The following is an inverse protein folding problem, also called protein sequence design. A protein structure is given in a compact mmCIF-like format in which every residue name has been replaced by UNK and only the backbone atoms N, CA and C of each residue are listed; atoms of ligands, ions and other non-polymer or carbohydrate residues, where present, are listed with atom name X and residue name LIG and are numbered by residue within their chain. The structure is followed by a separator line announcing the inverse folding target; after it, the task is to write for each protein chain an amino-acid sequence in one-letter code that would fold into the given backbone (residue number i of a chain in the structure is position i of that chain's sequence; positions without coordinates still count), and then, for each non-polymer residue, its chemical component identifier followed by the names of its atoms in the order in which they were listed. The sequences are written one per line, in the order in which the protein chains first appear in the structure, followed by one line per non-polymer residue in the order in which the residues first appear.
data_IF_138878532763
#
_entry.id   IF_138878532763
#
_cell.length_a   1.000
_cell.length_b   1.000
_cell.length_c   1.000
_cell.angle_alpha   90.00
_cell.angle_beta   90.00
_cell.angle_gamma   90.00
#
_symmetry.space_group_name_H-M   'P 1'
#
loop_
_entity.id
_entity.type
_entity.pdbx_description
1 polymer ?
#
# COMPACT_ATOMS: atom_id res chain seq x y z
N UNK A 1 11.86 -8.17 2.88
CA UNK A 1 12.25 -7.17 4.72
C UNK A 1 13.05 -8.28 5.21
N UNK A 2 12.12 -9.97 5.38
CA UNK A 2 12.31 -10.67 6.10
C UNK A 2 14.27 -11.27 5.31
N UNK A 3 14.58 -11.22 3.80
CA UNK A 3 15.38 -12.34 3.42
C UNK A 3 16.38 -10.97 3.89
N UNK A 4 16.56 -10.11 3.52
CA UNK A 4 17.76 -8.59 3.27
C UNK A 4 16.81 -7.42 4.08
N UNK A 5 16.88 -7.43 5.44
CA UNK A 5 16.90 -6.42 6.64
C UNK A 5 17.63 -5.37 5.91
N UNK A 6 16.71 -4.08 6.21
CA UNK A 6 16.80 -3.01 5.83
C UNK A 6 16.05 -1.85 6.90
N UNK A 7 16.00 -0.73 7.14
CA UNK A 7 15.33 0.43 7.87
C UNK A 7 13.66 0.34 6.48
N UNK A 8 13.01 0.28 7.56
CA UNK A 8 11.51 0.07 6.66
C UNK A 8 10.76 0.62 7.83
N UNK A 9 9.56 1.36 7.21
CA UNK A 9 7.96 1.22 8.01
C UNK A 9 6.89 0.59 6.91
N UNK A 10 6.58 0.00 7.13
CA UNK A 10 5.43 -0.62 6.42
C UNK A 10 4.18 -0.14 6.95
N UNK A 11 3.37 0.91 6.29
CA UNK A 11 2.15 1.28 6.40
C UNK A 11 1.11 -0.13 6.00
N UNK A 12 0.39 -0.04 6.79
CA UNK A 12 -1.00 -1.16 6.78
C UNK A 12 -2.18 -0.06 6.98
N UNK A 13 -3.61 -1.15 6.56
CA UNK A 13 -4.78 -0.58 7.16
C UNK A 13 -5.23 -1.79 7.48
N UNK A 14 -6.08 -1.28 8.54
CA UNK A 14 -7.04 -2.50 9.26
C UNK A 14 -7.64 -3.53 8.16
N UNK A 15 -7.93 -2.79 7.62
CA UNK A 15 -8.76 -4.33 6.39
C UNK A 15 -7.76 -4.70 5.77
N UNK A 16 -6.54 -4.72 5.55
CA UNK A 16 -5.56 -5.63 5.01
C UNK A 16 -5.10 -6.19 6.45
N UNK A 17 -5.16 -5.99 7.44
CA UNK A 17 -4.21 -6.50 8.69
C UNK A 17 -5.47 -7.77 8.92
N UNK A 18 -6.88 -7.58 8.74
CA UNK A 18 -7.28 -8.90 9.42
C UNK A 18 -6.72 -9.70 8.27
N UNK A 19 -7.44 -9.26 6.69
CA UNK A 19 -7.49 -10.32 5.39
C UNK A 19 -6.54 -10.97 5.70
N UNK A 20 -6.54 -12.47 5.72
CA UNK A 20 -5.27 -13.28 5.38
C UNK A 20 -4.94 -13.79 3.77
N UNK A 21 -3.87 -13.93 3.54
CA UNK A 21 -3.14 -14.19 2.07
C UNK A 21 -2.44 -15.95 2.28
N UNK A 22 -1.73 -15.62 0.61
CA UNK A 22 -1.07 -16.98 -0.04
C UNK A 22 0.09 -17.11 0.97
N UNK A 23 0.56 -18.34 1.23
CA UNK A 23 1.85 -18.39 1.94
C UNK A 23 2.78 -17.64 1.22
N UNK A 24 3.93 -17.51 1.94
CA UNK A 24 4.90 -16.44 1.53
C UNK A 24 5.48 -17.38 0.40
N UNK A 25 5.92 -18.71 0.95
CA UNK A 25 6.99 -19.34 0.06
C UNK A 25 6.03 -19.80 -1.05
N UNK A 26 4.93 -19.49 -1.35
CA UNK A 26 4.05 -20.14 -2.79
C UNK A 26 4.10 -19.04 -3.40
N UNK A 27 3.76 -17.35 -2.66
CA UNK A 27 4.39 -16.59 -3.42
C UNK A 27 5.88 -16.26 -4.14
N UNK A 28 6.56 -16.71 -3.31
CA UNK A 28 8.21 -16.65 -4.01
C UNK A 28 8.51 -17.41 -4.50
N UNK A 29 8.09 -18.51 -4.65
CA UNK A 29 8.05 -19.57 -5.34
C UNK A 29 7.47 -19.12 -7.25
N UNK A 30 6.38 -18.44 -7.27
CA UNK A 30 6.00 -18.01 -8.44
C UNK A 30 6.87 -16.56 -8.94
N UNK A 31 8.29 -16.43 -8.29
CA UNK A 31 8.91 -15.30 -8.56
C UNK A 31 9.61 -16.02 -9.61
N UNK A 32 10.26 -15.12 -10.56
CA UNK A 32 10.88 -15.75 -12.06
C UNK A 32 12.43 -14.47 -12.08
N UNK A 33 13.34 -14.79 -11.81
CA UNK A 33 14.30 -13.86 -12.40
C UNK A 33 15.26 -14.41 -13.42
N UNK A 34 15.51 -13.11 -14.40
CA UNK A 34 16.36 -13.89 -15.84
C UNK A 34 17.37 -12.91 -16.08
N UNK A 35 18.40 -12.85 -16.38
CA UNK A 35 19.35 -12.33 -17.17
C UNK A 35 20.02 -12.82 -18.84
N UNK A 36 20.28 -11.92 -19.83
CA UNK A 36 20.95 -12.42 -20.60
C UNK A 36 22.11 -13.18 -20.32
N UNK A 37 21.89 -14.51 -21.48
CA UNK A 37 22.81 -15.53 -21.02
C UNK A 37 22.12 -16.62 -19.85
N UNK A 38 20.98 -16.64 -19.94
CA UNK A 38 20.55 -17.37 -18.93
C UNK A 38 19.48 -18.60 -19.78
N UNK A 39 20.11 -19.92 -19.71
CA UNK A 39 19.06 -20.71 -20.44
C UNK A 39 18.02 -21.17 -19.75
N UNK A 40 16.90 -20.50 -20.33
CA UNK A 40 15.49 -20.31 -20.05
C UNK A 40 14.74 -21.26 -21.22
N UNK A 41 13.80 -22.09 -21.19
CA UNK A 41 12.90 -23.18 -21.98
C UNK A 41 11.67 -22.32 -22.31
N UNK A 42 11.50 -21.43 -23.62
CA UNK A 42 10.44 -20.39 -23.61
C UNK A 42 9.15 -21.13 -23.40
N UNK A 43 8.79 -22.01 -23.55
CA UNK A 43 7.79 -22.92 -23.53
C UNK A 43 7.33 -23.14 -21.75
N UNK A 44 8.12 -23.39 -21.24
CA UNK A 44 7.96 -22.95 -20.07
C UNK A 44 7.30 -21.93 -19.23
N UNK A 45 8.49 -20.70 -19.94
CA UNK A 45 8.11 -19.42 -19.03
C UNK A 45 6.58 -19.10 -19.60
N UNK A 46 6.49 -19.67 -20.58
CA UNK A 46 4.63 -19.27 -21.43
C UNK A 46 4.00 -20.07 -20.42
N UNK A 47 4.22 -21.34 -20.34
CA UNK A 47 3.22 -22.07 -19.58
C UNK A 47 3.13 -21.27 -18.12
N UNK A 48 4.34 -20.95 -17.39
CA UNK A 48 4.47 -20.39 -16.21
C UNK A 48 3.59 -18.96 -16.29
N UNK A 49 3.60 -18.10 -17.17
CA UNK A 49 2.96 -16.70 -17.49
C UNK A 49 0.91 -17.28 -17.40
N UNK A 50 0.59 -18.19 -18.25
CA UNK A 50 -0.80 -18.78 -18.72
C UNK A 50 -1.34 -18.93 -17.15
N UNK A 51 -0.37 -19.96 -16.29
CA UNK A 51 -0.70 -20.28 -14.83
C UNK A 51 -0.87 -19.08 -13.98
N UNK A 52 0.28 -17.94 -14.34
CA UNK A 52 0.11 -16.91 -13.23
C UNK A 52 -0.93 -16.06 -13.28
N UNK A 53 -1.71 -16.00 -14.51
CA UNK A 53 -3.08 -15.39 -14.54
C UNK A 53 -2.35 -14.31 -15.76
N UNK A 54 -1.67 -14.35 -16.46
CA UNK A 54 -1.37 -13.15 -17.56
C UNK A 54 -2.00 -13.91 -18.90
N UNK A 55 -2.76 -12.74 -19.24
CA UNK A 55 -3.59 -12.89 -20.85
C UNK A 55 -2.76 -12.84 -22.17
N UNK A 56 -2.48 -14.21 -22.84
CA UNK A 56 -1.96 -14.23 -24.22
C UNK A 56 -2.30 -13.44 -25.30
N UNK A 57 -2.03 -12.21 -25.56
CA UNK A 57 -2.18 -11.16 -26.52
C UNK A 57 -1.53 -11.35 -27.97
N UNK A 58 -1.79 -11.18 -29.38
CA UNK A 58 -1.16 -11.01 -30.69
C UNK A 58 -0.25 -10.20 -30.19
N UNK A 59 -0.41 -9.01 -29.08
CA UNK A 59 0.47 -7.77 -29.06
C UNK A 59 0.12 -7.00 -27.80
N UNK A 60 1.15 -7.35 -27.04
CA UNK A 60 1.36 -6.27 -25.56
C UNK A 60 0.97 -4.79 -26.05
N UNK A 61 -0.39 -4.47 -25.15
CA UNK A 61 -0.77 -2.94 -24.91
C UNK A 61 -1.48 -2.92 -23.34
N UNK A 62 -1.48 -4.00 -22.66
CA UNK A 62 -1.62 -3.74 -21.49
C UNK A 62 -0.75 -4.26 -20.01
N UNK A 63 -1.27 -3.88 -18.60
CA UNK A 63 -0.51 -4.63 -17.59
C UNK A 63 -1.64 -6.03 -17.89
N UNK A 64 -0.12 -7.15 -17.41
CA UNK A 64 -0.96 -8.30 -17.22
C UNK A 64 -0.88 -9.29 -18.68
N UNK A 65 -0.53 -8.65 -19.97
CA UNK A 65 -0.28 -9.26 -21.27
C UNK A 65 0.94 -9.68 -21.34
N UNK A 66 1.06 -11.07 -22.36
CA UNK A 66 2.59 -11.23 -22.80
C UNK A 66 1.45 -11.79 -24.55
N UNK A 67 2.84 -11.87 -25.44
CA UNK A 67 2.52 -12.09 -26.32
C UNK A 67 4.10 -12.71 -27.38
N UNK A 68 3.74 -13.94 -27.74
CA UNK A 68 5.15 -14.92 -28.43
C UNK A 68 5.39 -14.14 -29.83
N UNK A 69 6.46 -14.18 -30.38
CA UNK A 69 6.27 -14.11 -31.96
C UNK A 69 7.77 -14.56 -32.38
N UNK A 70 7.46 -15.98 -32.79
CA UNK A 70 8.65 -16.73 -32.95
C UNK A 70 9.84 -16.86 -31.67
N UNK A 71 11.20 -16.88 -32.03
CA UNK A 71 11.86 -16.19 -30.72
C UNK A 71 12.12 -15.16 -29.88
N UNK A 72 10.76 -14.45 -29.61
CA UNK A 72 10.67 -13.07 -29.36
C UNK A 72 9.51 -13.47 -28.25
N UNK A 73 9.50 -13.22 -26.69
CA UNK A 73 8.37 -12.72 -25.90
C UNK A 73 8.36 -11.30 -25.39
N UNK A 74 7.59 -10.79 -25.41
CA UNK A 74 6.82 -9.54 -25.14
C UNK A 74 5.67 -9.88 -23.91
N UNK A 75 6.29 -9.30 -23.04
CA UNK A 75 5.33 -8.91 -21.44
C UNK A 75 5.02 -7.94 -21.16
N UNK A 76 3.87 -7.24 -20.05
CA UNK A 76 4.32 -6.28 -19.45
C UNK A 76 3.82 -6.75 -18.31
N UNK A 77 4.22 -6.65 -16.98
CA UNK A 77 3.77 -7.53 -15.54
C UNK A 77 3.55 -6.05 -14.72
N UNK A 78 2.40 -6.27 -13.82
CA UNK A 78 2.36 -5.39 -12.47
C UNK A 78 3.24 -4.98 -11.65
N UNK A 79 2.99 -3.61 -11.73
CA UNK A 79 3.73 -2.90 -11.02
C UNK A 79 5.23 -2.45 -11.75
N UNK A 80 5.41 -2.75 -13.24
CA UNK A 80 6.45 -2.18 -14.05
C UNK A 80 6.49 -0.93 -14.38
N UNK A 81 7.26 0.03 -14.52
CA UNK A 81 6.86 1.10 -14.89
C UNK A 81 7.18 0.80 -16.74
N UNK A 82 7.23 -0.23 -17.62
CA UNK A 82 7.38 -0.23 -18.53
C UNK A 82 7.97 -1.77 -19.17
N UNK A 83 6.43 -1.87 -20.23
CA UNK A 83 7.22 -3.48 -20.95
C UNK A 83 8.35 -3.84 -21.10
N UNK A 84 8.66 -5.12 -21.53
CA UNK A 84 9.72 -6.19 -21.81
C UNK A 84 9.77 -6.82 -23.07
N UNK A 85 10.54 -6.93 -23.82
CA UNK A 85 11.08 -7.79 -24.65
C UNK A 85 12.20 -8.83 -24.63
N UNK A 86 11.48 -9.82 -24.64
CA UNK A 86 12.74 -10.79 -24.40
C UNK A 86 13.27 -11.50 -25.35
N UNK A 87 14.33 -11.62 -25.53
CA UNK A 87 14.85 -11.58 -27.28
C UNK A 87 15.83 -13.20 -26.66
N UNK A 88 15.20 -14.28 -27.49
CA UNK A 88 15.92 -15.29 -27.43
C UNK A 88 16.16 -16.43 -28.69
N UNK A 89 17.34 -17.14 -28.61
CA UNK A 89 17.89 -18.24 -29.91
C UNK A 89 17.72 -19.27 -28.70
N UNK A 90 16.61 -20.47 -29.45
CA UNK A 90 16.60 -21.54 -29.06
C UNK A 90 16.27 -21.10 -26.88
N UNK A 91 16.60 -22.34 -26.63
CA UNK A 91 16.36 -21.89 -25.38
C UNK A 91 17.64 -20.92 -24.41
N UNK A 92 18.10 -20.04 -25.03
CA UNK A 92 19.01 -19.14 -24.20
C UNK A 92 18.23 -17.91 -24.31
N UNK A 93 18.04 -17.15 -23.53
CA UNK A 93 17.74 -15.97 -23.37
C UNK A 93 19.13 -14.58 -23.71
N UNK A 94 18.81 -14.02 -24.81
CA UNK A 94 19.79 -13.22 -25.39
C UNK A 94 19.82 -11.61 -24.95
N UNK A 95 18.92 -11.17 -25.27
CA UNK A 95 18.85 -10.04 -24.32
C UNK A 95 17.28 -9.84 -24.15
N UNK A 96 17.26 -8.65 -23.44
CA UNK A 96 15.95 -7.90 -22.48
C UNK A 96 16.06 -6.58 -22.55
N UNK A 97 14.87 -6.37 -23.62
CA UNK A 97 14.72 -4.87 -24.04
C UNK A 97 13.24 -3.99 -23.72
N UNK A 98 13.63 -2.88 -23.30
CA UNK A 98 12.19 -1.87 -23.05
C UNK A 98 11.74 -1.58 -23.95
N UNK A 99 10.57 -1.30 -24.13
CA UNK A 99 9.86 -0.81 -25.29
C UNK A 99 8.29 -0.09 -24.85
N UNK A 100 8.09 0.44 -25.93
CA UNK A 100 7.21 1.13 -25.56
C UNK A 100 5.53 0.47 -26.12
N UNK A 101 4.85 0.58 -25.01
CA UNK A 101 3.45 -0.82 -25.95
C UNK A 101 2.43 -0.14 -26.29
N UNK A 102 2.58 1.33 -26.38
CA UNK A 102 1.76 2.40 -27.39
C UNK A 102 2.27 2.06 -28.96
N UNK A 103 3.57 2.78 -28.91
CA UNK A 103 4.37 2.22 -30.45
C UNK A 103 5.04 1.03 -30.99
N UNK A 104 5.14 0.50 -29.92
CA UNK A 104 5.73 -0.78 -29.83
C UNK A 104 7.42 -0.38 -30.46
N UNK A 105 7.88 0.45 -29.96
CA UNK A 105 9.31 0.69 -30.35
C UNK A 105 10.20 0.20 -28.92
N UNK A 106 11.19 -0.34 -29.59
CA UNK A 106 12.52 -0.42 -28.27
C UNK A 106 12.71 1.05 -27.91
N UNK A 107 13.04 1.11 -27.13
CA UNK A 107 13.12 2.52 -25.52
C UNK A 107 14.58 2.45 -24.91
N UNK A 108 14.86 1.26 -24.78
CA UNK A 108 16.18 0.71 -24.09
C UNK A 108 16.34 -0.64 -23.90
N UNK A 109 17.18 -0.77 -23.06
CA UNK A 109 17.60 -2.44 -22.41
C UNK A 109 17.93 -2.03 -20.91
N UNK A 110 17.54 -3.75 -20.07
CA UNK A 110 17.80 -3.78 -19.00
C UNK A 110 18.98 -4.90 -18.89
N UNK A 111 19.69 -5.19 -17.72
CA UNK A 111 20.57 -6.19 -17.53
C UNK A 111 19.75 -7.47 -16.91
N UNK A 112 18.55 -7.31 -16.17
CA UNK A 112 18.13 -8.13 -15.88
C UNK A 112 16.71 -8.21 -15.63
N UNK A 113 15.30 -9.01 -15.44
CA UNK A 113 14.00 -8.70 -14.51
C UNK A 113 13.81 -9.52 -13.69
N UNK A 114 13.22 -9.35 -12.94
CA UNK A 114 12.21 -9.66 -12.00
C UNK A 114 10.51 -10.10 -11.70
N UNK A 115 9.98 -10.58 -12.33
CA UNK A 115 8.75 -11.10 -12.27
C UNK A 115 7.81 -11.63 -11.25
N UNK A 116 7.38 -10.67 -10.50
CA UNK A 116 6.96 -11.02 -9.43
C UNK A 116 5.83 -11.69 -9.19
N UNK A 117 4.79 -12.56 -8.27
CA UNK A 117 3.86 -13.59 -8.70
C UNK A 117 2.75 -12.31 -9.27
N UNK A 118 1.74 -12.13 -10.37
CA UNK A 118 1.03 -11.85 -10.92
C UNK A 118 -0.29 -11.82 -10.13
N UNK A 119 -0.78 -12.96 -9.84
CA UNK A 119 -2.39 -12.78 -8.89
C UNK A 119 -1.70 -13.58 -7.34
N UNK A 120 -2.55 -13.51 -6.64
CA UNK A 120 -2.96 -14.34 -5.24
C UNK A 120 -3.16 -15.59 -5.42
N UNK A 121 -4.17 -15.66 -6.51
CA UNK A 121 -4.01 -17.57 -6.91
C UNK A 121 -3.67 -18.11 -8.73
N UNK A 122 -2.40 -18.75 -8.56
CA UNK A 122 -2.15 -19.51 -9.31
C UNK A 122 -2.53 -20.74 -9.43
N UNK A 123 -3.48 -21.17 -11.19
CA UNK A 123 -3.89 -22.02 -11.49
C UNK A 123 -2.97 -23.40 -11.76
N UNK A 124 -2.69 -24.40 -10.87
CA UNK A 124 -2.20 -25.32 -11.30
C UNK A 124 -2.63 -26.65 -10.63
N UNK A 125 -2.62 -28.12 -11.55
CA UNK A 125 -3.04 -29.20 -11.20
C UNK A 125 -3.64 -29.27 -10.00
N UNK A 126 -2.78 -29.09 -8.84
CA UNK A 126 -2.73 -29.23 -7.28
C UNK A 126 -3.87 -28.02 -6.84
N UNK A 127 -3.68 -26.84 -7.64
CA UNK A 127 -4.38 -25.68 -6.47
C UNK A 127 -5.89 -26.14 -7.04
N UNK A 128 -5.98 -26.52 -8.09
CA UNK A 128 -7.39 -26.97 -8.97
C UNK A 128 -8.22 -28.34 -8.58
N UNK A 129 -6.74 -29.41 -8.05
CA UNK A 129 -7.77 -30.08 -7.27
C UNK A 129 -8.17 -29.93 -6.37
N UNK A 130 -7.14 -29.03 -4.78
CA UNK A 130 -7.72 -28.62 -4.23
C UNK A 130 -9.19 -27.88 -4.08
N UNK A 131 -9.14 -26.67 -5.01
CA UNK A 131 -10.51 -26.43 -5.00
C UNK A 131 -11.55 -26.90 -5.17
N UNK A 132 -11.30 -28.00 -6.12
CA UNK A 132 -12.69 -28.69 -6.51
C UNK A 132 -13.22 -29.37 -5.25
N UNK A 133 -12.22 -30.06 -4.51
CA UNK A 133 -11.98 -30.95 -3.26
C UNK A 133 -12.62 -29.65 -1.88
N UNK A 134 -12.39 -29.31 -1.88
CA UNK A 134 -12.71 -28.27 -0.33
C UNK A 134 -14.24 -27.17 -0.87
N UNK A 135 -14.52 -26.93 -2.27
CA UNK A 135 -15.41 -26.45 -2.88
C UNK A 135 -16.92 -27.43 -3.02
N UNK A 136 -16.29 -28.88 -2.86
CA UNK A 136 -17.62 -29.54 -2.93
C UNK A 136 -17.44 -29.93 -1.16
N UNK A 137 -16.87 -30.07 -0.58
CA UNK A 137 -16.78 -30.15 1.52
C UNK A 137 -17.76 -29.07 1.69
N UNK A 138 -17.30 -27.99 1.23
CA UNK A 138 -18.04 -26.57 2.00
C UNK A 138 -19.56 -26.26 1.22
N UNK A 139 -19.79 -26.53 0.13
CA UNK A 139 -21.14 -26.39 -0.33
C UNK A 139 -22.06 -27.62 -1.11
N UNK A 140 -21.26 -28.44 -1.30
CA UNK A 140 -21.77 -30.13 -1.50
C UNK A 140 -21.94 -30.24 -3.22
N UNK A 141 -22.34 -30.81 -3.89
CA UNK A 141 -22.40 -31.14 -5.76
C UNK A 141 -22.36 -29.78 -6.32
N UNK A 142 -21.82 -29.58 -7.39
CA UNK A 142 -21.93 -28.04 -7.77
C UNK A 142 -23.20 -28.45 -8.87
N UNK A 143 -23.85 -27.04 -8.99
CA UNK A 143 -24.46 -27.15 -10.29
C UNK A 143 -24.26 -27.10 -11.52
N UNK A 144 -25.03 -27.04 -12.82
CA UNK A 144 -24.50 -27.11 -14.18
C UNK A 144 -24.09 -25.79 -14.71
N UNK A 145 -24.81 -24.75 -13.70
CA UNK A 145 -25.04 -23.40 -14.05
C UNK A 145 -23.37 -22.58 -12.78
N UNK A 146 -23.19 -23.49 -11.98
CA UNK A 146 -21.70 -22.82 -11.41
C UNK A 146 -20.27 -22.77 -12.35
N UNK A 147 -20.49 -21.65 -12.57
CA UNK A 147 -19.66 -20.53 -13.53
C UNK A 147 -18.02 -20.30 -12.73
N UNK A 148 -18.60 -20.49 -12.07
CA UNK A 148 -16.88 -20.41 -11.24
C UNK A 148 -16.42 -21.72 -10.76
N UNK A 149 -17.09 -22.84 -10.65
CA UNK A 149 -16.41 -24.32 -10.08
C UNK A 149 -16.34 -24.90 -11.89
N UNK A 150 -17.00 -24.40 -12.51
CA UNK A 150 -16.47 -24.79 -14.20
C UNK A 150 -15.45 -24.10 -14.84
N UNK A 151 -15.25 -23.19 -14.44
CA UNK A 151 -14.25 -22.46 -14.76
C UNK A 151 -12.84 -23.10 -14.21
N UNK A 152 -12.55 -23.06 -13.17
CA UNK A 152 -11.59 -22.98 -12.33
C UNK A 152 -11.43 -24.69 -12.64
N UNK A 153 -12.13 -25.51 -12.59
CA UNK A 153 -11.86 -26.96 -12.83
C UNK A 153 -11.25 -26.96 -14.20
N UNK A 154 -11.51 -25.93 -15.40
CA UNK A 154 -11.06 -26.36 -16.65
C UNK A 154 -10.04 -25.43 -16.70
N UNK A 155 -9.44 -25.25 -15.75
CA UNK A 155 -7.89 -23.92 -15.16
C UNK A 155 -8.08 -22.81 -15.91
N UNK A 156 -9.48 -22.31 -16.29
CA UNK A 156 -9.67 -20.78 -16.51
C UNK A 156 -9.62 -19.69 -15.16
N UNK A 157 -9.48 -18.80 -15.47
CA UNK A 157 -9.55 -17.41 -14.26
C UNK A 157 -11.24 -17.18 -14.45
N UNK A 158 -11.80 -17.11 -13.07
CA UNK A 158 -12.98 -16.45 -13.01
C UNK A 158 -12.88 -15.22 -12.28
N UNK A 159 -13.56 -13.90 -12.61
CA UNK A 159 -13.93 -12.91 -12.11
C UNK A 159 -13.84 -12.53 -10.72
N UNK A 160 -12.93 -12.16 -10.17
CA UNK A 160 -13.50 -12.39 -8.37
C UNK A 160 -13.45 -13.52 -7.51
N UNK A 161 -12.54 -14.67 -8.53
CA UNK A 161 -12.17 -15.97 -7.77
C UNK A 161 -11.39 -16.01 -6.67
N UNK A 162 -10.72 -14.77 -6.30
CA UNK A 162 -9.76 -14.62 -4.86
C UNK A 162 -11.15 -14.47 -3.74
N UNK A 163 -12.26 -14.33 -3.91
CA UNK A 163 -13.32 -14.71 -2.89
C UNK A 163 -13.35 -15.60 -2.26
N UNK A 164 -12.94 -16.74 -2.76
CA UNK A 164 -12.67 -18.30 -2.21
C UNK A 164 -11.04 -18.51 -2.01
N UNK A 165 -10.16 -17.76 -2.01
CA UNK A 165 -8.77 -17.60 -1.81
C UNK A 165 -8.68 -18.89 -0.55
N UNK A 166 -9.30 -19.32 0.12
CA UNK A 166 -9.00 -20.08 1.36
C UNK A 166 -9.02 -21.55 0.49
N UNK A 167 -9.73 -21.95 -0.56
CA UNK A 167 -10.30 -22.88 -1.16
C UNK A 167 -9.17 -23.36 -1.97
N UNK A 168 -8.37 -22.58 -2.12
CA UNK A 168 -6.96 -23.10 -3.01
C UNK A 168 -5.39 -22.89 -2.47
N UNK A 169 -5.81 -23.01 -0.91
CA UNK A 169 -4.40 -23.04 0.16
C UNK A 169 -4.71 -23.99 0.89
N UNK A 170 -3.64 -24.41 1.78
CA UNK A 170 -4.02 -25.75 2.69
C UNK A 170 -4.07 -24.95 3.80
N UNK A 171 -3.69 -23.55 3.99
CA UNK A 171 -3.69 -22.83 4.97
C UNK A 171 -3.28 -21.52 4.14
N UNK A 172 -3.72 -20.45 5.15
CA UNK A 172 -3.33 -18.93 4.55
C UNK A 172 -2.85 -18.05 5.73
N UNK A 173 -1.44 -17.27 5.25
CA UNK A 173 -1.21 -17.06 6.40
C UNK A 173 -1.48 -15.33 6.58
N UNK A 174 -0.79 -14.59 7.60
CA UNK A 174 -0.73 -13.36 7.91
C UNK A 174 0.01 -12.32 7.33
N UNK A 175 0.11 -11.07 7.38
CA UNK A 175 0.81 -9.99 7.41
C UNK A 175 2.13 -10.51 8.56
N UNK A 176 1.63 -10.76 9.69
CA UNK A 176 3.03 -11.22 10.65
C UNK A 176 3.77 -12.53 10.47
N UNK A 177 3.01 -13.72 10.12
CA UNK A 177 4.12 -14.67 9.46
C UNK A 177 4.92 -14.00 7.85
N UNK A 178 4.92 -12.93 7.31
CA UNK A 178 5.34 -12.55 6.74
C UNK A 178 7.16 -11.92 7.46
N UNK A 179 6.31 -11.08 8.41
CA UNK A 179 6.90 -10.09 8.89
C UNK A 179 7.32 -10.93 10.57
N UNK A 180 7.83 -12.07 10.83
CA UNK A 180 7.61 -12.71 11.98
C UNK A 180 8.04 -11.71 13.21
N UNK A 181 9.58 -11.37 13.22
CA UNK A 181 10.12 -10.28 14.24
C UNK A 181 10.14 -8.64 14.24
N UNK A 182 9.05 -8.27 13.61
CA UNK A 182 8.72 -6.77 13.33
C UNK A 182 7.39 -6.44 14.04
N UNK A 183 8.19 -5.46 15.34
CA UNK A 183 7.07 -4.55 15.89
C UNK A 183 6.09 -3.84 15.26
N UNK A 184 4.69 -3.88 16.06
CA UNK A 184 3.54 -3.74 15.33
C UNK A 184 3.07 -1.79 16.30
N UNK A 185 3.07 -1.14 15.51
CA UNK A 185 2.61 -0.04 16.05
C UNK A 185 1.41 0.43 15.77
N UNK A 186 0.18 0.52 16.58
CA UNK A 186 -1.03 0.95 16.24
C UNK A 186 -1.60 2.38 16.45
N UNK A 187 -2.04 2.70 15.71
CA UNK A 187 -2.95 4.06 15.66
C UNK A 187 -3.33 4.47 16.33
N UNK A 188 -3.92 5.63 16.93
CA UNK A 188 -4.64 5.59 18.20
C UNK A 188 -6.18 5.15 18.23
N UNK A 189 -7.16 5.05 16.87
CA UNK A 189 -8.21 4.02 16.35
C UNK A 189 -8.53 2.94 15.79
N UNK A 190 -7.26 2.46 15.59
CA UNK A 190 -6.79 1.59 14.83
C UNK A 190 -7.45 -0.11 15.27
N UNK A 191 -7.86 0.09 16.78
CA UNK A 191 -8.58 -1.53 17.33
C UNK A 191 -10.22 -0.72 16.78
N UNK A 192 -10.51 0.28 17.03
CA UNK A 192 -11.61 0.37 16.78
C UNK A 192 -12.06 0.06 15.19
N UNK A 193 -11.36 0.68 14.40
CA UNK A 193 -11.33 0.46 12.89
C UNK A 193 -10.93 -1.38 12.98
N UNK A 194 -10.47 -2.23 13.11
CA UNK A 194 -10.30 -3.60 13.06
C UNK A 194 -11.98 -4.05 13.49
N UNK A 195 -12.52 -3.55 14.75
CA UNK A 195 -13.84 -3.83 15.35
C UNK A 195 -14.80 -3.27 13.97
N UNK A 196 -14.78 -2.22 13.58
CA UNK A 196 -15.88 -1.82 13.13
C UNK A 196 -15.31 -2.80 11.44
N UNK A 197 -14.25 -2.89 10.79
CA UNK A 197 -14.31 -3.85 9.96
C UNK A 197 -14.42 -4.97 10.15
N UNK A 198 -14.44 -5.81 11.17
CA UNK A 198 -14.85 -7.34 11.00
C UNK A 198 -16.51 -7.38 11.11
N UNK A 199 -17.17 -6.07 12.20
CA UNK A 199 -18.41 -6.47 11.94
C UNK A 199 -18.95 -6.33 10.35
N UNK A 200 -18.56 -5.18 9.35
CA UNK A 200 -19.15 -5.28 8.30
C UNK A 200 -18.75 -6.70 7.62
N UNK A 201 -17.63 -7.16 8.03
CA UNK A 201 -17.27 -8.67 7.03
C UNK A 201 -18.59 -9.44 7.43
N UNK A 202 -18.83 -9.54 8.40
CA UNK A 202 -19.67 -10.68 8.90
C UNK A 202 -21.35 -9.67 8.62
N UNK A 203 -21.65 -8.82 8.60
CA UNK A 203 -22.72 -8.52 8.17
C UNK A 203 -23.09 -8.85 6.53
N UNK A 204 -21.80 -8.37 5.36
CA UNK A 204 -21.95 -8.51 4.44
C UNK A 204 -21.58 -9.61 4.08
N UNK A 205 -21.04 -10.71 4.60
CA UNK A 205 -21.43 -12.54 5.04
C UNK A 205 -22.93 -12.92 4.63
N UNK A 206 -23.49 -12.06 5.47
CA UNK A 206 -25.11 -12.97 6.23
C UNK A 206 -25.67 -12.51 5.42
N UNK A 207 -25.77 -10.98 4.73
CA UNK A 207 -26.89 -10.85 3.51
C UNK A 207 -26.53 -11.32 2.36
N UNK A 208 -25.20 -11.78 1.68
CA UNK A 208 -25.02 -12.69 1.12
C UNK A 208 -25.85 -13.79 1.17
N UNK A 209 -25.42 -14.67 2.41
CA UNK A 209 -26.05 -15.86 2.45
C UNK A 209 -27.18 -15.85 2.84
N UNK A 210 -28.18 -15.02 3.04
CA UNK A 210 -29.81 -14.91 3.33
C UNK A 210 -30.36 -14.42 1.78
N UNK A 211 -29.49 -13.65 1.20
CA UNK A 211 -29.84 -13.47 -0.57
C UNK A 211 -29.75 -14.73 -1.49
N UNK A 212 -28.48 -15.62 -1.10
CA UNK A 212 -28.59 -16.79 -1.44
C UNK A 212 -29.92 -18.28 -1.08
N UNK A 213 -30.15 -17.96 -0.06
CA UNK A 213 -31.36 -18.74 0.63
C UNK A 213 -32.68 -17.92 -0.12
N UNK A 214 -32.79 -17.05 -0.61
CA UNK A 214 -34.50 -16.42 -1.53
C UNK A 214 -33.99 -16.30 -2.77
N UNK A 215 -32.84 -16.35 -3.20
CA UNK A 215 -32.59 -16.00 -4.72
C UNK A 215 -33.83 -16.52 -5.48
N UNK A 216 -34.30 -16.14 -7.11
CA UNK A 216 -34.90 -16.28 -7.87
C UNK A 216 -33.66 -17.42 -8.68
N UNK A 217 -34.69 -18.73 -9.12
CA UNK A 217 -34.15 -19.72 -10.10
C UNK A 217 -32.97 -19.37 -11.32
N UNK A 218 -32.73 -18.11 -11.14
CA UNK A 218 -32.02 -17.56 -12.58
C UNK A 218 -30.65 -17.21 -12.43
N UNK A 219 -30.71 -16.48 -11.12
CA UNK A 219 -29.19 -15.86 -10.44
C UNK A 219 -28.03 -16.60 -10.00
N UNK A 220 -27.33 -16.36 -10.70
CA UNK A 220 -25.90 -17.30 -10.37
C UNK A 220 -25.34 -17.28 -9.50
N UNK A 221 -25.37 -18.36 -8.67
CA UNK A 221 -25.52 -18.32 -7.14
C UNK A 221 -24.48 -18.23 -6.42
N UNK A 222 -24.13 -17.02 -6.11
CA UNK A 222 -22.86 -16.24 -5.26
C UNK A 222 -22.72 -17.20 -3.73
N UNK A 223 -21.77 -17.99 -3.58
CA UNK A 223 -21.37 -19.33 -2.67
C UNK A 223 -20.64 -18.20 -1.46
N UNK A 224 -20.93 -17.73 -0.51
CA UNK A 224 -19.60 -17.03 -0.13
C UNK A 224 -18.99 -17.93 0.95
N UNK A 225 -17.79 -17.76 0.86
CA UNK A 225 -16.98 -18.44 2.10
C UNK A 225 -16.96 -18.11 3.64
N UNK A 226 -16.87 -19.13 4.37
CA UNK A 226 -16.98 -18.29 5.91
C UNK A 226 -16.20 -17.73 6.39
N UNK A 227 -16.35 -16.45 6.83
CA UNK A 227 -15.38 -14.97 6.79
C UNK A 227 -14.24 -15.71 7.50
N UNK A 228 -14.36 -16.70 8.81
CA UNK A 228 -13.31 -17.12 9.59
C UNK A 228 -12.47 -17.53 8.28
N UNK A 229 -11.88 -18.39 7.43
CA UNK A 229 -11.21 -18.79 6.45
C UNK A 229 -10.69 -17.91 6.18
N UNK A 230 -10.71 -16.50 5.68
CA UNK A 230 -10.06 -15.30 5.01
C UNK A 230 -9.93 -14.27 5.73
N UNK A 231 -10.66 -13.92 7.24
CA UNK A 231 -10.67 -12.66 7.63
C UNK A 231 -9.86 -13.22 9.30
N UNK A 232 -9.31 -12.79 9.69
CA UNK A 232 -9.33 -12.84 11.01
C UNK A 232 -10.10 -11.80 12.23
N UNK A 233 -10.97 -12.14 13.29
CA UNK A 233 -11.24 -11.48 14.11
C UNK A 233 -10.32 -10.53 15.05
N UNK A 234 -10.52 -9.78 15.19
CA UNK A 234 -10.22 -9.28 16.14
C UNK A 234 -8.93 -9.49 17.22
N UNK A 235 -9.31 -10.24 18.11
CA UNK A 235 -9.56 -10.97 19.22
C UNK A 235 -8.16 -12.14 18.73
N UNK A 236 -8.36 -12.43 17.27
CA UNK A 236 -7.53 -13.55 16.95
C UNK A 236 -6.05 -12.73 16.11
N UNK A 237 -6.53 -11.45 15.56
CA UNK A 237 -5.00 -10.45 15.09
C UNK A 237 -4.45 -10.28 16.34
N UNK A 238 -5.06 -10.22 17.61
CA UNK A 238 -4.05 -9.84 18.61
C UNK A 238 -3.52 -10.90 19.19
N UNK A 239 -3.93 -11.96 19.27
CA UNK A 239 -3.44 -13.08 19.26
C UNK A 239 -2.43 -14.06 18.83
N UNK A 240 -2.33 -13.50 17.79
CA UNK A 240 -1.44 -13.63 16.37
C UNK A 240 -0.23 -12.68 16.41
N UNK A 241 -0.23 -11.67 17.19
CA UNK A 241 0.69 -10.88 17.51
C UNK A 241 2.21 -11.44 18.15
N UNK A 242 1.91 -12.55 19.25
CA UNK A 242 2.65 -13.50 19.81
C UNK A 242 3.20 -12.49 21.00
N UNK A 243 4.79 -12.70 20.73
CA UNK A 243 5.54 -11.89 21.61
C UNK A 243 6.30 -10.98 21.34
N UNK A 244 5.89 -10.59 20.16
CA UNK A 244 6.12 -8.75 19.42
C UNK A 244 5.87 -8.02 20.50
N UNK A 245 6.56 -6.98 19.86
CA UNK A 245 6.08 -5.64 20.72
C UNK A 245 5.28 -4.75 19.89
N UNK A 246 4.13 -4.75 20.78
CA UNK A 246 2.73 -4.03 20.23
C UNK A 246 2.73 -2.97 21.16
N UNK A 247 2.69 -1.72 20.26
CA UNK A 247 2.32 -0.35 20.96
C UNK A 247 1.43 0.31 20.31
N UNK A 248 0.45 1.28 21.43
CA UNK A 248 -0.39 1.89 20.97
C UNK A 248 -0.34 3.34 20.93
N UNK A 249 -0.42 3.62 20.21
CA UNK A 249 -0.03 4.98 19.90
C UNK A 249 -2.13 5.71 20.44
N UNK A 250 -1.48 6.72 21.29
CA UNK A 250 -3.06 7.86 21.63
C UNK A 250 -2.21 9.34 22.17
N UNK A 251 -3.72 10.02 21.58
CA UNK A 251 -3.38 11.63 21.53
C UNK A 251 -3.68 12.20 23.52
N UNK A 252 -4.61 10.71 23.86
CA UNK A 252 -4.77 11.39 25.46
C UNK A 252 -3.40 10.66 26.34
N UNK A 253 -3.28 11.24 27.55
CA UNK A 253 -2.39 11.19 28.51
C UNK A 253 -3.04 9.98 29.61
N UNK A 254 -2.46 9.04 29.84
CA UNK A 254 -2.55 7.65 30.02
C UNK A 254 -1.69 7.69 31.65
N UNK A 255 -2.74 7.46 32.71
CA UNK A 255 -1.77 7.48 34.23
C UNK A 255 -0.66 5.65 34.12
N UNK A 256 0.51 6.29 34.94
CA UNK A 256 1.63 4.81 34.92
C UNK A 256 1.26 3.62 35.72
N UNK A 257 -0.64 3.68 35.66
CA UNK A 257 -0.87 2.88 36.73
C UNK A 257 -1.63 1.38 36.08
N UNK A 258 -1.18 1.21 34.92
CA UNK A 258 -1.67 0.13 34.06
C UNK A 258 -1.08 -0.79 34.11
N UNK A 259 -1.49 -2.10 33.36
CA UNK A 259 -0.11 -2.87 32.90
C UNK A 259 0.73 -2.96 31.89
N UNK A 260 0.31 -2.23 31.15
CA UNK A 260 1.13 -1.20 29.94
C UNK A 260 1.97 -0.15 30.08
N UNK A 261 3.44 -0.20 29.79
CA UNK A 261 4.25 0.70 30.16
C UNK A 261 3.74 1.91 29.18
N UNK A 262 3.96 3.26 29.65
CA UNK A 262 3.01 4.79 29.19
C UNK A 262 4.72 5.74 28.78
N UNK A 263 4.56 5.71 27.85
CA UNK A 263 5.42 6.54 27.12
C UNK A 263 5.11 8.27 27.28
N UNK A 264 4.98 9.00 27.53
CA UNK A 264 4.41 10.82 27.16
C UNK A 264 5.28 11.02 26.29
N UNK A 265 5.04 11.25 24.65
CA UNK A 265 5.89 12.17 23.75
C UNK A 265 6.14 13.74 24.28
N UNK A 266 5.23 13.90 25.25
CA UNK A 266 5.47 15.19 25.28
C UNK A 266 5.32 16.23 24.21
N UNK A 267 5.23 15.84 23.40
CA UNK A 267 4.21 16.63 22.25
C UNK A 267 2.74 17.01 22.28
N UNK A 268 2.54 18.46 21.69
CA UNK A 268 0.99 19.20 21.90
C UNK A 268 0.84 19.11 20.35
N UNK A 269 -0.50 19.64 20.17
CA UNK A 269 -0.75 20.28 18.95
C UNK A 269 -0.18 21.98 18.74
N UNK A 270 0.06 22.30 17.77
CA UNK A 270 0.77 23.79 17.20
C UNK A 270 0.13 24.49 17.47
N UNK A 271 0.56 26.11 17.20
CA UNK A 271 -0.30 27.31 17.09
C UNK A 271 -1.14 27.18 15.57
N UNK A 272 -2.80 27.09 15.61
CA UNK A 272 -2.98 26.66 14.49
C UNK A 272 -3.51 28.08 13.32
N UNK A 273 -3.23 29.47 14.03
CA UNK A 273 -3.37 31.05 13.85
C UNK A 273 -4.57 31.11 13.26
N UNK A 274 -6.19 30.48 13.52
CA UNK A 274 -7.15 30.26 13.24
C UNK A 274 -8.30 31.81 13.11
N UNK A 275 -7.93 32.56 14.17
CA UNK A 275 -8.62 33.19 14.68
C UNK A 275 -8.02 34.55 13.95
N UNK A 276 -6.91 34.40 13.87
CA UNK A 276 -5.94 35.82 13.24
C UNK A 276 -6.67 35.64 11.68
N UNK A 277 -6.49 34.18 10.94
CA UNK A 277 -7.32 33.92 9.63
C UNK A 277 -8.45 34.63 9.40
N UNK A 278 -9.59 34.69 10.15
CA UNK A 278 -10.75 34.37 10.62
C UNK A 278 -10.86 36.25 10.42
N UNK A 279 -9.95 37.52 10.71
CA UNK A 279 -10.35 38.87 10.86
C UNK A 279 -9.10 39.39 9.90
N UNK A 280 -10.09 40.27 8.93
CA UNK A 280 -9.71 40.88 7.78
C UNK A 280 -8.77 42.00 8.40
N UNK A 281 -8.59 42.64 9.80
CA UNK A 281 -7.96 43.18 10.03
C UNK A 281 -6.24 42.93 10.66
N UNK A 282 -6.05 41.59 10.50
CA UNK A 282 -5.10 41.13 11.13
C UNK A 282 -4.53 40.50 10.05
N UNK A 283 -3.01 41.05 9.92
CA UNK A 283 -2.07 40.15 8.96
C UNK A 283 -1.49 38.95 9.63
N UNK A 284 -1.61 38.05 9.18
CA UNK A 284 -1.17 36.72 9.94
C UNK A 284 -0.14 36.24 9.93
N UNK A 285 0.90 37.10 8.92
CA UNK A 285 2.46 36.54 8.57
C UNK A 285 2.93 37.41 9.43
N UNK A 286 2.41 38.69 10.14
CA UNK A 286 3.40 39.23 10.88
C UNK A 286 3.08 38.92 12.45
N UNK A 287 1.99 37.94 12.96
CA UNK A 287 1.13 37.12 13.94
C UNK A 287 2.17 35.97 13.89
N UNK A 288 2.53 35.09 13.17
CA UNK A 288 3.23 34.38 13.00
C UNK A 288 4.90 34.43 12.95
N UNK A 289 5.27 35.52 12.36
CA UNK A 289 6.70 36.23 12.71
C UNK A 289 7.28 36.54 14.20
N UNK A 290 6.10 37.21 14.92
CA UNK A 290 5.99 37.50 16.39
C UNK A 290 6.32 35.80 17.11
N UNK A 291 5.30 34.49 16.99
CA UNK A 291 5.31 33.94 17.83
C UNK A 291 6.44 32.52 17.19
N UNK A 292 6.97 33.19 15.79
CA UNK A 292 8.25 32.70 15.87
C UNK A 292 9.72 33.20 16.56
N UNK A 293 9.74 34.59 16.51
CA UNK A 293 10.34 35.09 17.39
C UNK A 293 10.57 35.17 18.99
N UNK A 294 9.42 34.64 19.39
CA UNK A 294 9.39 34.40 21.00
C UNK A 294 9.37 33.17 21.04
N UNK A 295 9.24 31.92 20.30
CA UNK A 295 9.73 30.81 20.65
C UNK A 295 11.67 30.36 20.29
N UNK A 296 12.39 31.42 19.63
CA UNK A 296 13.68 31.52 19.29
C UNK A 296 13.97 32.26 20.68
N UNK A 297 13.10 33.00 21.10
CA UNK A 297 13.74 34.11 22.59
C UNK A 297 13.84 32.70 23.63
N UNK A 298 12.60 31.55 23.75
CA UNK A 298 12.42 30.84 24.55
C UNK A 298 13.76 29.51 24.17
N UNK A 299 15.05 29.82 23.43
CA UNK A 299 15.46 28.87 22.92
C UNK A 299 15.09 27.54 22.18
N UNK A 300 13.50 27.77 21.69
CA UNK A 300 13.30 26.60 21.22
C UNK A 300 13.99 26.25 19.63
N UNK A 301 13.66 25.14 19.20
CA UNK A 301 14.14 24.90 18.02
C UNK A 301 12.68 25.25 16.78
N UNK A 302 12.96 25.51 15.79
CA UNK A 302 11.80 26.33 14.47
C UNK A 302 11.94 25.62 13.46
N UNK A 303 10.81 24.46 12.94
CA UNK A 303 10.58 23.77 11.89
C UNK A 303 9.76 24.91 11.14
N UNK A 304 9.33 25.15 9.93
CA UNK A 304 8.52 25.77 9.07
C UNK A 304 8.39 24.57 8.05
N UNK A 305 7.38 24.17 7.79
CA UNK A 305 7.15 22.96 7.24
C UNK A 305 6.24 23.15 6.06
N UNK A 306 6.89 22.98 4.70
CA UNK A 306 5.95 23.51 3.79
C UNK A 306 5.77 21.81 3.02
N UNK A 307 4.50 22.68 2.18
CA UNK A 307 4.21 20.56 1.36
C UNK A 307 5.02 20.66 0.34
N UNK A 308 5.61 21.41 -0.57
CA UNK A 308 6.39 21.49 -1.70
C UNK A 308 7.80 22.24 -1.72
N UNK A 309 8.85 22.11 -2.45
CA UNK A 309 10.06 22.96 -2.25
C UNK A 309 9.42 24.08 -3.07
N UNK A 310 8.92 24.68 -3.83
CA UNK A 310 7.96 25.72 -4.02
C UNK A 310 7.00 26.17 -3.55
N UNK A 311 6.15 25.58 -2.75
CA UNK A 311 5.21 26.25 -1.84
C UNK A 311 6.31 26.78 -0.23
N UNK A 312 7.28 25.33 -0.08
CA UNK A 312 8.12 26.21 1.55
C UNK A 312 9.09 27.55 0.55
N UNK A 313 9.21 27.59 -0.64
CA UNK A 313 10.47 28.94 -1.31
C UNK A 313 9.45 29.84 -0.92
N UNK A 314 8.25 30.13 -1.55
CA UNK A 314 6.93 31.21 -1.15
C UNK A 314 7.13 31.57 -0.03
N UNK A 315 6.87 30.60 0.89
CA UNK A 315 6.48 30.56 2.32
C UNK A 315 7.94 31.80 2.82
N UNK A 316 8.63 30.96 3.03
CA UNK A 316 10.34 31.52 3.33
C UNK A 316 10.33 32.89 2.73
N UNK A 317 9.93 33.17 1.46
CA UNK A 317 10.07 34.80 1.06
C UNK A 317 9.14 35.47 1.60
N UNK A 318 7.72 35.53 1.97
CA UNK A 318 6.61 36.17 2.19
C UNK A 318 6.81 36.16 4.03
N UNK A 319 7.68 35.48 4.36
CA UNK A 319 8.19 35.42 6.38
C UNK A 319 9.62 36.69 6.17
N UNK A 320 9.80 36.13 5.20
CA UNK A 320 11.27 37.31 5.36
C UNK A 320 10.73 38.96 4.80
N UNK A 321 9.56 39.02 3.88
CA UNK A 321 9.26 40.04 3.69
C UNK A 321 8.99 40.86 5.14
N UNK A 322 8.17 39.97 5.77
CA UNK A 322 7.46 40.15 7.25
C UNK A 322 8.54 40.11 8.25
N UNK A 323 9.54 40.64 8.14
CA UNK A 323 11.27 39.99 9.00
C UNK A 323 11.38 39.29 9.34
N UNK A 324 10.88 38.18 8.90
CA UNK A 324 11.71 37.16 9.90
C UNK A 324 13.05 36.38 8.89
N UNK A 325 13.99 36.81 9.49
CA UNK A 325 15.67 36.44 8.98
C UNK A 325 15.68 35.14 10.09
N UNK A 326 17.27 34.79 9.48
CA UNK A 326 17.47 33.87 9.54
C UNK A 326 17.11 32.35 9.42
N UNK A 327 16.22 32.00 7.99
CA UNK A 327 16.03 30.87 7.77
C UNK A 327 17.14 30.16 6.61
N UNK A 328 16.91 28.74 7.23
CA UNK A 328 17.83 28.02 6.32
C UNK A 328 17.40 26.86 6.19
N UNK A 329 17.04 26.23 4.67
CA UNK A 329 16.52 25.06 4.62
C UNK A 329 17.27 23.86 4.74
N UNK A 330 16.79 22.91 5.17
CA UNK A 330 17.30 21.50 5.93
C UNK A 330 16.35 20.52 5.16
N UNK A 331 17.21 19.52 5.18
CA UNK A 331 16.63 18.08 4.29
C UNK A 331 16.18 16.98 5.64
N UNK A 332 17.06 17.32 6.82
CA UNK A 332 16.60 16.05 7.60
C UNK A 332 16.39 16.49 9.01
N UNK A 333 15.86 16.43 10.34
CA UNK A 333 15.76 17.18 11.44
C UNK A 333 16.81 16.62 12.16
N UNK A 334 18.09 16.27 11.86
CA UNK A 334 19.21 16.26 12.22
C UNK A 334 20.15 17.00 11.83
N UNK A 335 19.89 18.05 10.35
CA UNK A 335 20.20 19.34 10.23
C UNK A 335 19.48 20.05 11.09
N UNK A 336 18.19 20.26 11.37
CA UNK A 336 17.90 21.11 11.81
C UNK A 336 17.92 21.43 13.36
N UNK A 337 18.23 20.14 13.84
CA UNK A 337 19.01 20.40 15.44
C UNK A 337 20.34 21.14 15.33
N UNK A 338 21.22 20.59 14.30
CA UNK A 338 22.30 21.47 13.98
C UNK A 338 22.60 22.96 14.08
N UNK A 339 21.12 23.63 13.72
CA UNK A 339 21.47 24.94 13.31
C UNK A 339 22.04 25.45 14.47
N UNK A 340 22.50 26.88 14.29
CA UNK A 340 22.42 28.07 15.54
C UNK A 340 21.20 28.36 16.25
N UNK A 341 21.38 28.84 17.50
CA UNK A 341 20.78 29.71 18.12
C UNK A 341 19.89 31.05 17.30
N UNK A 342 18.16 31.22 17.45
CA UNK A 342 17.93 31.99 16.52
C UNK A 342 17.98 31.84 14.68
N UNK A 343 18.47 30.86 14.23
CA UNK A 343 17.79 30.27 13.32
C UNK A 343 16.85 29.09 13.00
N UNK A 344 15.84 29.26 12.32
CA UNK A 344 14.54 28.38 11.41
C UNK A 344 14.97 27.98 10.78
N UNK A 345 14.59 26.32 10.62
CA UNK A 345 14.61 25.38 9.44
C UNK A 345 13.45 25.77 8.37
N UNK A 346 13.36 26.06 7.36
CA UNK A 346 12.48 25.46 5.91
C UNK A 346 12.63 24.48 5.68
N UNK A 347 11.90 23.36 5.91
CA UNK A 347 11.71 21.46 5.77
C UNK A 347 10.46 21.31 4.36
N UNK A 348 10.67 20.74 3.39
CA UNK A 348 9.59 20.18 2.99
C UNK A 348 9.36 18.89 3.62
N UNK A 349 7.87 19.16 4.53
CA UNK A 349 7.11 17.94 5.40
C UNK A 349 5.83 18.26 5.10
N UNK A 350 5.19 17.81 4.56
CA UNK A 350 3.51 17.73 4.12
C UNK A 350 3.13 17.22 5.34
N UNK A 351 2.75 18.40 6.15
CA UNK A 351 2.03 18.22 7.36
C UNK A 351 0.46 18.85 7.37
N UNK A 352 -0.56 18.58 8.06
CA UNK A 352 -1.84 18.85 8.14
C UNK A 352 -1.97 19.92 9.05
N UNK A 353 -0.96 19.86 10.18
CA UNK A 353 -0.99 20.33 11.36
C UNK A 353 0.44 20.87 12.25
N UNK A 354 0.99 21.69 12.54
CA UNK A 354 1.88 22.08 13.43
C UNK A 354 1.92 20.64 14.62
N UNK A 355 3.11 21.05 15.22
CA UNK A 355 2.79 20.41 16.49
C UNK A 355 4.47 20.67 17.57
N UNK A 356 4.07 20.77 18.79
CA UNK A 356 5.01 21.45 19.59
C UNK A 356 5.99 20.65 20.73
N UNK A 357 7.05 20.38 20.92
CA UNK A 357 7.61 19.30 22.00
C UNK A 357 8.38 20.44 23.37
N UNK A 358 8.87 20.32 23.88
CA UNK A 358 9.80 21.25 24.55
C UNK A 358 11.03 21.91 23.84
N UNK A 359 11.27 21.11 22.92
CA UNK A 359 12.51 21.70 22.47
C UNK A 359 12.44 22.03 20.84
N UNK A 360 11.39 21.54 20.31
CA UNK A 360 11.00 22.02 18.74
C UNK A 360 9.54 22.20 18.65
N UNK A 361 9.39 23.31 17.79
CA UNK A 361 8.41 23.71 17.46
C UNK A 361 8.38 23.57 15.63
N UNK A 362 7.20 22.94 15.45
CA UNK A 362 7.02 23.05 13.88
C UNK A 362 5.95 23.83 13.67
N UNK A 363 5.87 24.62 12.65
CA UNK A 363 5.07 25.47 12.88
C UNK A 363 4.48 24.81 10.42
N UNK A 364 3.14 24.64 10.96
CA UNK A 364 2.75 23.65 9.16
C UNK A 364 2.06 24.92 8.67
N UNK A 365 2.50 24.67 6.68
CA UNK A 365 1.91 25.81 5.80
C UNK A 365 0.49 25.86 6.25
N UNK A 366 -0.31 24.74 6.55
CA UNK A 366 -1.36 24.54 6.74
C UNK A 366 -1.97 25.67 7.69
N UNK A 367 -1.50 25.34 9.10
CA UNK A 367 -1.82 26.38 10.12
C UNK A 367 -1.58 27.43 9.90
N UNK A 368 -0.41 28.69 9.14
CA UNK A 368 -0.70 30.09 8.64
C UNK A 368 -1.62 30.25 7.64
N UNK A 369 -2.17 29.14 6.31
CA UNK A 369 -2.36 29.80 5.20
C UNK A 369 -4.08 29.20 5.78
N UNK A 370 -4.39 28.31 6.41
CA UNK A 370 -5.86 27.09 6.53
C UNK A 370 -5.37 26.26 5.35
N UNK A 371 -6.88 25.28 5.51
CA UNK A 371 -6.88 24.64 4.54
C UNK A 371 -6.78 25.07 2.84
N UNK A 372 -6.51 25.23 2.26
CA UNK A 372 -6.20 25.01 1.06
C UNK A 372 -6.68 23.94 0.63
N UNK A 373 -7.57 23.69 0.13
CA UNK A 373 -7.72 22.51 -1.00
C UNK A 373 -6.78 22.08 -1.80
N UNK A 374 -6.33 20.98 -1.27
CA UNK A 374 -4.93 20.40 -1.48
C UNK A 374 -5.57 19.99 -2.65
N UNK A 375 -5.53 20.58 -4.10
CA UNK A 375 -6.08 19.93 -5.30
C UNK A 375 -4.65 19.03 -5.08
N UNK A 376 -5.48 17.31 -4.16
CA UNK A 376 -4.42 15.71 -4.70
C UNK A 376 -4.79 15.99 -6.14
N UNK A 377 -3.39 16.12 -6.86
CA UNK A 377 -3.06 16.15 -8.15
C UNK A 377 -4.07 14.91 -8.72
N UNK A 378 -5.15 14.57 -9.41
CA UNK A 378 -6.46 13.88 -9.66
C UNK A 378 -4.99 13.10 -11.06
N UNK A 379 -4.29 11.92 -10.39
CA UNK A 379 -4.20 11.20 -10.83
C UNK A 379 -4.68 11.05 -12.18
N UNK A 380 -4.54 11.72 -13.71
CA UNK A 380 -5.06 11.54 -14.59
C UNK A 380 -5.63 10.45 -15.00
N UNK A 381 -7.32 10.25 -14.49
CA UNK A 381 -8.04 9.08 -14.77
C UNK A 381 -7.58 8.67 -16.38
N UNK A 382 -7.31 7.42 -16.27
CA UNK A 382 -6.67 7.34 -17.93
C UNK A 382 -8.08 6.59 -18.07
N UNK A 383 -8.08 6.21 -19.66
CA UNK A 383 -9.45 5.99 -20.59
C UNK A 383 -9.69 4.20 -19.60
N UNK A 384 -8.56 3.57 -19.47
CA UNK A 384 -8.73 2.34 -18.66
C UNK A 384 -9.41 1.96 -17.21
N UNK A 385 -9.52 3.48 -16.65
CA UNK A 385 -10.34 3.14 -15.16
C UNK A 385 -11.99 3.57 -15.29
N UNK A 386 -12.36 3.37 -16.50
CA UNK A 386 -14.31 2.67 -17.31
C UNK A 386 -13.99 1.56 -17.28
N UNK A 387 -14.55 0.71 -16.90
CA UNK A 387 -15.24 -0.45 -17.12
C UNK A 387 -16.66 -0.72 -17.17
N UNK A 388 -17.48 -1.09 -18.41
CA UNK A 388 -18.86 -0.43 -18.63
C UNK A 388 -19.46 -1.79 -17.55
#
# INVERSE_FOLDING_TARGET
LAKKPHRAVILTTANALLQRIPPAELVEAQTFHARPGNQINMNVLVSRLETSGFERVPTVRGIGEFAVRGGILDLFAPGWTEALRLDFFGDTLESIRIFDAATQRTTGQRKSMALQAMSEVALTPETISRFRRSYIEAFGAPQRDDGLYAAVSEGRRFAGMEHWLPFFYERLETVFDYLPDTPVIFDHLAHEALAERHTLILDHYEARRKQADGALKDAVPYKPVPPDLLYLSPENLIASLGPREAIDFTPFDAPDAGSKKVYHAGSRHGRSFVEERADPSINVFDVVVKHIADERAARRRIVIAGWTEGSLDRLGQILAEHHLGNLKQVATLAEAEQLEPGQAALAVLPLESGFETEKLVVVAEQDILGDRLIRRSKRKKRPSDFIA
#
